data_IF_349779108442
#
_entry.id   IF_349779108442
#
_cell.length_a   1.000
_cell.length_b   1.000
_cell.length_c   1.000
_cell.angle_alpha   90.00
_cell.angle_beta   90.00
_cell.angle_gamma   90.00
#
_symmetry.space_group_name_H-M   'P 1'
#
loop_
_entity.id
_entity.type
_entity.pdbx_description
1 polymer ?
#
# COMPACT_ATOMS: atom_id res chain seq x y z
N UNK A 1 -15.79 16.03 3.10
CA UNK A 1 -14.88 16.15 2.54
C UNK A 1 -14.54 15.20 1.51
N UNK A 2 -14.09 15.32 0.09
CA UNK A 2 -13.79 13.75 -0.66
C UNK A 2 -12.54 13.38 0.01
N UNK A 3 -12.53 11.77 -0.29
CA UNK A 3 -10.93 11.08 0.03
C UNK A 3 -9.96 11.32 -1.00
N UNK A 4 -8.90 11.53 -0.33
CA UNK A 4 -7.33 11.57 -0.88
C UNK A 4 -6.59 11.12 -1.61
N UNK A 5 -6.88 11.39 -2.76
CA UNK A 5 -5.74 10.76 -3.83
C UNK A 5 -4.33 10.72 -4.21
N UNK A 6 -3.65 9.92 -4.47
CA UNK A 6 -2.47 9.62 -5.11
C UNK A 6 -2.10 10.90 -6.15
N UNK A 7 -1.27 11.65 -5.37
CA UNK A 7 -0.37 12.76 -5.86
C UNK A 7 0.61 12.48 -7.46
N UNK A 8 0.77 10.84 -7.28
CA UNK A 8 1.67 10.95 -8.11
C UNK A 8 1.05 9.51 -9.61
N UNK A 9 0.52 10.72 -10.30
CA UNK A 9 0.10 10.91 -11.96
C UNK A 9 0.26 10.24 -12.44
N UNK A 10 2.00 9.99 -12.83
CA UNK A 10 2.37 9.84 -13.95
C UNK A 10 3.56 8.69 -13.41
N UNK A 11 2.98 7.36 -13.38
CA UNK A 11 3.51 6.61 -13.09
C UNK A 11 4.63 5.93 -14.37
N UNK A 12 6.10 5.72 -13.68
CA UNK A 12 6.68 5.04 -14.66
C UNK A 12 6.43 3.96 -15.75
N UNK A 13 6.09 3.23 -14.77
CA UNK A 13 4.98 1.45 -15.45
C UNK A 13 3.62 1.38 -15.16
N UNK A 14 3.10 0.27 -15.64
CA UNK A 14 2.06 -0.05 -14.95
C UNK A 14 1.54 -1.49 -15.20
N UNK A 15 1.70 -2.33 -14.47
CA UNK A 15 1.17 -3.69 -14.53
C UNK A 15 -0.23 -4.01 -14.02
N UNK A 16 -0.80 -4.64 -15.44
CA UNK A 16 -2.19 -4.81 -14.95
C UNK A 16 -2.82 -3.08 -14.68
N UNK A 17 -3.92 -3.53 -13.51
CA UNK A 17 -4.25 -1.63 -13.25
C UNK A 17 -3.78 -1.30 -12.37
N UNK A 18 -2.36 -1.67 -11.94
CA UNK A 18 -1.62 -0.72 -10.81
C UNK A 18 -0.23 -0.48 -11.24
N UNK A 19 -0.05 1.16 -11.13
CA UNK A 19 0.85 1.91 -10.83
C UNK A 19 2.55 1.02 -10.39
N UNK A 20 3.42 0.90 -10.90
CA UNK A 20 4.78 0.49 -10.01
C UNK A 20 5.47 2.14 -9.77
N UNK A 21 5.26 2.45 -8.97
CA UNK A 21 5.74 3.71 -8.25
C UNK A 21 6.93 3.09 -7.90
N UNK A 22 8.34 4.00 -8.07
CA UNK A 22 9.54 3.78 -6.89
C UNK A 22 9.45 4.28 -5.66
N UNK A 23 10.15 3.25 -4.71
CA UNK A 23 9.80 3.99 -3.80
C UNK A 23 11.39 3.60 -2.81
N UNK A 24 10.99 3.97 -1.59
CA UNK A 24 12.85 3.87 -0.79
C UNK A 24 12.71 2.55 -0.20
N UNK A 25 13.48 1.66 -0.57
CA UNK A 25 13.38 -0.01 0.22
C UNK A 25 15.29 -0.56 0.01
N UNK A 26 15.65 -1.06 1.02
CA UNK A 26 16.70 -1.71 0.48
C UNK A 26 16.30 -3.27 0.39
N UNK A 27 15.17 -3.81 0.19
CA UNK A 27 14.62 -5.11 -0.03
C UNK A 27 14.79 -5.21 -1.41
N UNK A 28 14.74 -6.52 -2.02
CA UNK A 28 14.57 -6.94 -3.00
C UNK A 28 13.50 -6.81 -3.70
N UNK A 29 12.98 -6.18 -4.92
CA UNK A 29 11.94 -6.13 -5.66
C UNK A 29 11.85 -6.00 -6.97
N UNK A 30 10.71 -5.81 -7.96
CA UNK A 30 10.79 -5.34 -9.44
C UNK A 30 10.62 -4.13 -9.13
N UNK A 31 9.91 -3.29 -7.96
CA UNK A 31 9.96 -1.42 -8.15
C UNK A 31 11.39 -0.84 -8.58
N UNK A 32 11.21 0.32 -9.02
CA UNK A 32 12.25 1.01 -9.47
C UNK A 32 12.84 1.50 -8.09
N UNK A 33 14.12 1.79 -7.66
CA UNK A 33 14.71 1.90 -6.42
C UNK A 33 14.47 3.73 -7.19
N UNK A 34 13.72 4.03 -5.53
CA UNK A 34 14.03 5.78 -5.40
C UNK A 34 15.32 6.20 -4.91
N UNK A 35 16.26 6.80 -5.84
CA UNK A 35 17.43 7.28 -5.47
C UNK A 35 17.55 8.44 -4.69
N UNK A 36 16.90 9.59 -4.35
CA UNK A 36 16.63 11.13 -3.71
C UNK A 36 15.78 10.56 -2.89
N UNK A 37 16.23 10.41 -1.23
CA UNK A 37 16.05 10.04 0.08
C UNK A 37 15.02 11.57 0.64
N UNK A 38 15.17 12.76 -0.30
CA UNK A 38 14.62 13.78 0.50
C UNK A 38 12.93 13.82 -0.58
N UNK A 39 12.70 12.78 -1.59
CA UNK A 39 11.20 12.78 -2.60
C UNK A 39 10.52 12.20 -1.33
N UNK A 40 9.09 12.63 -1.15
CA UNK A 40 8.29 11.41 -0.24
C UNK A 40 7.68 10.66 -1.74
N UNK A 41 7.65 9.14 -0.95
CA UNK A 41 7.65 7.80 -2.21
C UNK A 41 5.74 7.83 -1.81
N UNK A 42 5.34 6.54 -2.53
CA UNK A 42 3.97 6.27 -2.35
C UNK A 42 3.75 5.51 -0.67
N UNK A 43 4.96 4.97 -0.11
CA UNK A 43 4.34 4.62 1.13
C UNK A 43 4.14 5.64 2.24
N UNK A 44 5.04 6.34 1.96
CA UNK A 44 4.90 7.66 3.13
C UNK A 44 3.71 8.67 2.77
N UNK A 45 3.03 8.78 1.72
CA UNK A 45 2.40 9.09 0.97
C UNK A 45 0.77 8.59 1.49
N UNK A 46 0.81 7.24 1.50
CA UNK A 46 -0.23 6.30 2.22
C UNK A 46 -0.26 6.59 3.49
N UNK A 47 1.13 6.47 4.31
CA UNK A 47 0.90 6.32 5.83
C UNK A 47 0.66 7.79 6.16
N UNK A 48 0.52 9.20 5.54
CA UNK A 48 -0.24 10.37 5.60
C UNK A 48 -0.98 10.38 5.43
N UNK A 49 -2.03 9.76 4.43
CA UNK A 49 -3.51 9.93 4.23
C UNK A 49 -4.03 8.79 5.16
N UNK A 50 -3.52 8.02 5.43
CA UNK A 50 -4.21 6.56 6.10
C UNK A 50 -5.28 7.04 6.81
N UNK A 51 -5.16 7.90 7.87
CA UNK A 51 -5.85 8.33 9.19
C UNK A 51 -7.24 9.19 8.41
N UNK A 52 -6.70 9.74 7.21
CA UNK A 52 -7.98 10.75 7.42
C UNK A 52 -8.77 9.13 6.37
N UNK A 53 -8.39 8.36 4.90
CA UNK A 53 -8.54 7.74 4.14
C UNK A 53 -9.50 6.37 5.21
N UNK A 54 -9.06 6.20 6.14
CA UNK A 54 -9.23 4.86 6.55
C UNK A 54 -11.11 5.02 6.89
N UNK A 55 -11.62 6.37 7.13
CA UNK A 55 -12.97 6.40 7.67
C UNK A 55 -13.73 6.72 6.46
N UNK A 56 -13.00 6.66 5.12
CA UNK A 56 -14.15 6.29 4.17
C UNK A 56 -14.72 5.30 3.74
N UNK A 57 -16.26 5.11 3.15
CA UNK A 57 -16.72 4.02 2.92
C UNK A 57 -16.58 4.24 1.60
N UNK A 58 -16.53 5.03 0.38
CA UNK A 58 -16.52 4.86 -0.91
C UNK A 58 -15.52 6.27 -1.38
N UNK A 59 -14.53 5.12 -2.46
CA UNK A 59 -13.30 6.25 -2.77
C UNK A 59 -13.64 5.75 -4.32
N UNK A 60 -13.87 7.08 -5.15
CA UNK A 60 -13.92 7.04 -6.54
C UNK A 60 -12.16 6.47 -7.02
N UNK A 61 -11.80 5.93 -7.95
CA UNK A 61 -10.53 5.85 -8.70
C UNK A 61 -9.95 6.72 -10.38
N UNK A 62 -9.15 7.58 -9.43
CA UNK A 62 -8.98 8.78 -10.57
C UNK A 62 -7.42 7.90 -11.33
N UNK A 63 -6.65 7.46 -10.61
CA UNK A 63 -5.18 6.73 -11.55
C UNK A 63 -5.21 5.55 -11.04
N UNK A 64 -4.18 5.14 -11.80
CA UNK A 64 -3.49 3.30 -11.65
C UNK A 64 -2.54 3.95 -10.03
N UNK A 65 -2.49 4.94 -9.61
CA UNK A 65 -1.73 5.02 -8.17
C UNK A 65 -2.84 5.02 -7.48
N UNK A 66 -4.03 5.05 -7.23
CA UNK A 66 -4.87 5.30 -6.57
C UNK A 66 -5.32 3.81 -5.68
N UNK A 67 -5.34 2.92 -6.98
CA UNK A 67 -5.30 1.55 -6.41
C UNK A 67 -4.10 0.79 -5.74
N UNK A 68 -3.10 1.58 -6.17
CA UNK A 68 -1.71 1.15 -4.65
C UNK A 68 -2.23 1.80 -3.82
N UNK A 69 -2.26 3.24 -3.81
CA UNK A 69 -3.09 3.61 -2.27
C UNK A 69 -3.73 2.83 -1.74
N UNK A 70 -4.78 2.48 -2.14
CA UNK A 70 -5.85 1.63 -1.78
C UNK A 70 -5.15 0.10 -1.11
N UNK A 71 -4.64 -0.29 -2.20
CA UNK A 71 -3.85 -1.36 -1.75
C UNK A 71 -2.84 -1.53 -0.46
N UNK A 72 -2.12 -0.31 -0.38
CA UNK A 72 -1.25 0.11 0.87
C UNK A 72 -2.15 0.31 2.10
N UNK A 73 -3.22 0.56 1.96
CA UNK A 73 -4.27 1.49 3.18
C UNK A 73 -5.19 -0.01 3.87
N UNK A 74 -4.93 -0.95 2.80
CA UNK A 74 -5.69 -2.40 3.11
C UNK A 74 -4.63 -3.31 4.13
N UNK A 75 -3.18 -3.16 3.39
CA UNK A 75 -2.49 -3.74 4.03
C UNK A 75 -1.69 -3.03 5.71
N UNK A 76 -1.94 -1.30 5.97
CA UNK A 76 -1.72 -0.94 6.65
C UNK A 76 -2.65 -1.63 7.84
N UNK A 77 -3.79 -1.82 7.40
CA UNK A 77 -4.91 -2.25 8.47
C UNK A 77 -4.01 -3.68 9.10
N UNK A 78 -4.09 -4.46 7.91
CA UNK A 78 -3.56 -5.96 8.26
C UNK A 78 -2.56 -5.66 9.36
N UNK A 79 -1.64 -4.85 9.19
CA UNK A 79 -0.41 -4.53 9.74
C UNK A 79 -0.68 -3.95 11.34
N UNK A 80 -1.87 -3.45 11.45
CA UNK A 80 -2.28 -2.83 12.77
C UNK A 80 -3.04 -3.86 13.64
N UNK A 81 -3.70 -4.84 12.70
CA UNK A 81 -4.55 -5.82 13.90
C UNK A 81 -3.25 -6.96 14.70
N UNK A 82 -2.33 -7.04 14.00
CA UNK A 82 -1.31 -7.82 13.92
C UNK A 82 -0.17 -7.43 15.35
N UNK A 83 -0.47 -5.96 15.03
CA UNK A 83 0.35 -5.07 15.96
C UNK A 83 -0.15 -4.54 17.24
N UNK A 84 -1.61 -4.50 17.53
CA UNK A 84 -2.32 -4.52 18.73
C UNK A 84 -1.88 -5.78 19.58
N UNK A 85 -1.70 -6.89 19.17
CA UNK A 85 -1.05 -7.69 19.93
C UNK A 85 0.47 -7.87 20.42
N UNK A 86 1.24 -6.92 19.93
CA UNK A 86 2.58 -7.12 20.47
C UNK A 86 2.26 -6.23 21.17
N UNK A 87 3.74 -6.24 22.03
CA UNK A 87 3.60 -5.75 23.74
C UNK A 87 5.10 -4.83 23.76
N UNK A 88 5.73 -4.96 22.67
CA UNK A 88 7.10 -4.68 22.27
C UNK A 88 7.58 -4.04 20.99
N UNK A 89 8.51 -2.92 20.51
CA UNK A 89 8.69 -3.05 19.54
C UNK A 89 9.61 -3.97 18.74
N UNK A 90 10.52 -4.96 19.61
CA UNK A 90 11.30 -5.92 18.67
C UNK A 90 9.78 -6.99 18.42
N UNK A 91 9.03 -7.32 19.11
CA UNK A 91 8.29 -8.31 18.65
C UNK A 91 7.43 -7.92 17.54
N UNK A 92 6.90 -6.78 17.49
CA UNK A 92 6.49 -6.06 16.51
C UNK A 92 6.90 -6.17 15.21
N UNK A 93 8.94 -5.71 14.94
CA UNK A 93 9.29 -5.97 13.79
C UNK A 93 9.30 -7.49 13.16
N UNK A 94 9.42 -8.52 14.21
CA UNK A 94 9.39 -10.07 13.94
C UNK A 94 8.35 -10.13 13.08
N UNK A 95 7.25 -9.95 13.94
CA UNK A 95 5.81 -10.07 13.59
C UNK A 95 5.47 -9.66 11.87
N UNK A 96 6.07 -8.15 11.81
CA UNK A 96 5.83 -7.58 10.42
C UNK A 96 6.42 -8.03 9.56
N UNK A 97 7.84 -8.49 9.74
CA UNK A 97 8.69 -9.34 9.10
C UNK A 97 7.67 -10.51 8.34
N UNK A 98 7.30 -11.40 9.49
CA UNK A 98 6.56 -12.50 9.16
C UNK A 98 5.58 -12.52 8.26
N UNK A 99 4.65 -11.42 8.43
CA UNK A 99 3.51 -10.83 7.84
C UNK A 99 3.71 -10.62 6.76
N UNK A 100 5.01 -9.82 5.97
CA UNK A 100 5.62 -9.28 4.61
C UNK A 100 5.86 -10.70 4.15
N UNK A 101 6.37 -11.76 4.85
CA UNK A 101 6.86 -12.77 4.09
C UNK A 101 5.09 -13.90 3.66
N UNK A 102 4.16 -13.26 4.14
CA UNK A 102 2.95 -14.59 4.65
C UNK A 102 2.07 -14.30 3.16
N UNK A 103 1.57 -15.29 2.58
CA UNK A 103 0.63 -15.42 1.38
C UNK A 103 -0.15 -14.64 1.37
N UNK A 104 -0.53 -13.71 0.42
CA UNK A 104 -1.73 -12.92 0.60
C UNK A 104 -2.09 -13.38 -0.72
N UNK A 105 -3.98 -13.42 -0.50
CA UNK A 105 -4.78 -13.04 -2.42
C UNK A 105 -4.48 -11.82 -2.90
N UNK A 106 -4.17 -12.32 -3.94
CA UNK A 106 -3.65 -11.06 -5.04
C UNK A 106 -4.88 -11.13 -6.13
N UNK A 107 -5.08 -9.81 -6.43
CA UNK A 107 -6.07 -9.18 -7.78
C UNK A 107 -6.41 -10.67 -8.40
N UNK A 108 -7.37 -11.52 -8.62
CA UNK A 108 -7.70 -12.68 -9.41
C UNK A 108 -7.67 -13.75 -8.57
N UNK A 109 -7.34 -13.96 -7.30
CA UNK A 109 -7.46 -15.15 -6.26
C UNK A 109 -8.97 -14.85 -5.93
N UNK A 110 -9.62 -16.01 -5.23
CA UNK A 110 -11.20 -16.01 -4.72
C UNK A 110 -11.00 -15.59 -3.37
N UNK A 111 -9.78 -14.89 -2.42
CA UNK A 111 -9.90 -14.33 -1.33
C UNK A 111 -10.01 -12.95 -1.39
N UNK A 112 -9.44 -12.32 -2.69
CA UNK A 112 -9.30 -11.16 -2.48
C UNK A 112 -10.19 -10.25 -2.69
N UNK A 113 -10.47 -9.52 -1.61
CA UNK A 113 -12.00 -8.65 -1.53
C UNK A 113 -12.46 -7.71 -2.80
N UNK A 114 -11.58 -7.37 -3.57
CA UNK A 114 -11.62 -5.74 -4.46
C UNK A 114 -11.44 -6.80 -5.83
N UNK A 115 -11.37 -7.64 -6.26
CA UNK A 115 -11.29 -8.28 -7.43
C UNK A 115 -11.92 -7.46 -8.33
N UNK A 116 -13.28 -6.96 -8.51
CA UNK A 116 -13.90 -5.96 -9.09
C UNK A 116 -13.39 -4.65 -9.87
N UNK A 117 -12.09 -4.58 -9.10
CA UNK A 117 -11.70 -3.20 -8.78
C UNK A 117 -10.21 -3.23 -9.49
N UNK A 118 -9.30 -4.25 -9.31
CA UNK A 118 -8.57 -4.54 -9.49
C UNK A 118 -8.79 -5.81 -10.94
N UNK A 119 -7.52 -5.44 -11.98
CA UNK A 119 -8.20 -5.98 -13.07
C UNK A 119 -6.81 -6.39 -13.94
#
# INVERSE_FOLDING_TARGET
MPAYHSSFLKPPEVIGNMAILPFKTQFRGPAPIQTNSNEQDIIDEAIYYFKANVFFRTYEIKSEADRLLIYITLYITECLKKLQKCSSKTQGQNEMKTLALSRFDIPGDPGFPLNSVYR
#
